data_IF_084152703573
#
_entry.id   IF_084152703573
#
_cell.length_a   1.000
_cell.length_b   1.000
_cell.length_c   1.000
_cell.angle_alpha   90.00
_cell.angle_beta   90.00
_cell.angle_gamma   90.00
#
_symmetry.space_group_name_H-M   'P 1'
#
loop_
_entity.id
_entity.type
_entity.pdbx_description
1 polymer ?
#
# COMPACT_ATOMS: atom_id res chain seq x y z
N UNK A 1 19.22 -10.60 15.91
CA UNK A 1 18.70 -10.55 14.93
C UNK A 1 19.07 -9.24 13.93
N UNK A 2 18.89 -9.46 12.22
CA UNK A 2 19.55 -8.33 11.88
C UNK A 2 18.65 -7.96 10.98
N UNK A 3 18.96 -6.55 10.97
CA UNK A 3 17.94 -5.73 10.61
C UNK A 3 18.55 -5.17 9.31
N UNK A 4 17.68 -4.84 7.85
CA UNK A 4 18.35 -4.61 6.71
C UNK A 4 17.77 -2.90 6.97
N UNK A 5 18.49 -1.64 6.88
CA UNK A 5 18.41 -0.73 6.56
C UNK A 5 19.32 -0.05 5.20
N UNK A 6 18.34 0.27 4.60
CA UNK A 6 18.84 0.47 2.85
C UNK A 6 17.96 1.89 2.58
N UNK A 7 18.27 3.19 2.29
CA UNK A 7 17.92 4.08 2.24
C UNK A 7 17.49 3.95 0.94
N UNK A 8 15.79 4.32 0.29
CA UNK A 8 15.70 4.75 -1.34
C UNK A 8 15.90 6.06 -1.17
N UNK A 9 15.03 7.28 -0.70
CA UNK A 9 15.08 8.45 -0.81
C UNK A 9 16.57 9.11 -0.80
N UNK A 10 16.35 10.25 -1.69
CA UNK A 10 17.31 10.92 -2.25
C UNK A 10 18.38 11.31 -0.42
N UNK A 11 19.29 11.92 -0.42
CA UNK A 11 19.92 12.59 -0.11
C UNK A 11 20.32 13.85 -0.72
N UNK A 12 20.10 14.65 0.73
CA UNK A 12 19.97 16.35 0.21
C UNK A 12 21.10 17.12 0.87
N UNK A 13 22.39 17.21 0.21
CA UNK A 13 23.22 18.56 0.60
C UNK A 13 22.84 18.92 1.46
N UNK A 14 23.97 19.37 2.70
CA UNK A 14 23.12 20.11 3.87
C UNK A 14 21.71 19.98 5.04
N UNK A 15 21.64 18.89 5.04
CA UNK A 15 20.58 18.23 5.72
C UNK A 15 21.22 17.04 6.22
N UNK A 16 20.83 16.61 7.88
CA UNK A 16 21.28 16.06 8.77
C UNK A 16 20.65 14.47 8.95
N UNK A 17 21.73 13.20 8.66
CA UNK A 17 21.41 11.83 8.78
C UNK A 17 22.15 11.05 9.50
N UNK A 18 21.66 9.68 10.07
CA UNK A 18 22.26 8.95 10.53
C UNK A 18 22.60 8.44 9.35
N UNK A 19 24.11 8.00 9.78
CA UNK A 19 25.14 7.46 8.84
C UNK A 19 25.80 6.15 9.43
N UNK A 20 26.65 5.51 8.43
CA UNK A 20 27.60 4.45 8.88
C UNK A 20 28.91 4.75 7.84
N UNK A 21 30.34 4.31 8.44
CA UNK A 21 31.21 4.41 7.92
C UNK A 21 31.20 2.74 6.85
N UNK A 22 31.22 3.22 5.09
CA UNK A 22 31.57 1.68 4.94
C UNK A 22 32.61 0.92 5.43
N UNK A 23 33.04 -0.39 5.22
CA UNK A 23 34.10 -1.43 6.03
C UNK A 23 34.93 -1.39 4.26
N UNK A 24 34.29 -1.27 3.83
CA UNK A 24 35.03 -1.18 2.07
C UNK A 24 35.46 -0.33 1.30
N UNK A 25 34.49 1.10 1.48
CA UNK A 25 35.51 2.16 0.55
C UNK A 25 35.59 3.27 1.37
N UNK A 26 35.27 3.34 3.03
CA UNK A 26 35.66 4.19 4.00
C UNK A 26 34.75 5.62 3.33
N UNK A 27 33.88 5.46 2.73
CA UNK A 27 32.82 6.65 2.77
C UNK A 27 31.22 6.04 3.39
N UNK A 28 30.87 7.02 3.21
CA UNK A 28 29.68 7.82 4.67
C UNK A 28 28.35 6.79 3.77
N UNK A 29 27.45 5.96 4.18
CA UNK A 29 26.35 5.47 3.90
C UNK A 29 25.36 6.15 4.73
N UNK A 30 24.45 7.14 4.23
CA UNK A 30 23.29 7.70 4.65
C UNK A 30 22.49 6.79 4.98
N UNK A 31 21.80 6.02 5.81
CA UNK A 31 20.91 5.54 6.31
C UNK A 31 19.62 6.14 6.45
N UNK A 32 19.17 7.17 7.24
CA UNK A 32 17.62 7.49 8.20
C UNK A 32 17.98 8.98 7.97
N UNK A 33 16.90 9.77 7.58
CA UNK A 33 16.66 11.57 8.22
C UNK A 33 16.94 11.29 9.69
N UNK A 34 17.67 12.32 9.97
CA UNK A 34 17.91 12.80 11.48
C UNK A 34 16.77 13.89 11.54
N UNK A 35 15.75 13.85 12.49
CA UNK A 35 14.62 14.79 12.20
C UNK A 35 15.02 15.87 13.60
N UNK A 36 16.30 15.62 14.12
CA UNK A 36 16.82 16.30 15.46
C UNK A 36 17.76 17.56 14.53
N UNK A 37 17.82 17.40 13.34
CA UNK A 37 18.75 18.00 12.87
C UNK A 37 20.44 18.44 13.71
N UNK A 38 20.78 17.59 14.07
CA UNK A 38 22.05 17.34 14.95
C UNK A 38 21.64 17.78 16.42
N UNK A 39 20.68 17.81 16.39
CA UNK A 39 20.45 18.57 18.21
C UNK A 39 20.30 17.43 19.33
N UNK A 40 19.81 16.22 19.30
CA UNK A 40 19.64 14.94 19.92
C UNK A 40 21.04 13.82 19.84
N UNK A 41 21.51 13.44 20.67
CA UNK A 41 22.22 11.73 20.54
C UNK A 41 21.56 11.19 19.62
N UNK A 42 22.49 10.10 19.12
CA UNK A 42 21.21 8.67 18.69
C UNK A 42 20.94 7.65 19.80
N UNK A 43 20.07 7.78 19.97
CA UNK A 43 19.34 6.76 20.94
C UNK A 43 18.97 5.64 20.62
N UNK A 44 19.73 4.56 19.99
CA UNK A 44 19.37 3.16 19.73
C UNK A 44 18.96 2.42 20.84
N UNK A 45 17.79 1.91 20.71
CA UNK A 45 17.82 0.35 22.06
C UNK A 45 18.10 -0.86 21.24
N UNK A 46 18.32 -1.89 21.74
CA UNK A 46 18.97 -2.96 21.02
C UNK A 46 20.12 -3.60 20.86
N UNK A 47 20.42 -4.95 20.75
CA UNK A 47 21.98 -5.53 20.15
C UNK A 47 21.57 -6.34 18.95
N UNK A 48 20.75 -5.78 18.33
CA UNK A 48 20.79 -6.32 16.67
C UNK A 48 21.58 -5.82 16.44
N UNK A 49 21.96 -6.53 14.80
CA UNK A 49 23.33 -6.00 13.84
C UNK A 49 22.19 -5.25 12.84
N UNK A 50 22.80 -4.18 12.40
CA UNK A 50 22.46 -3.66 10.77
C UNK A 50 23.00 -3.96 9.86
N UNK A 51 22.72 -4.68 8.94
CA UNK A 51 23.13 -5.32 7.14
C UNK A 51 22.65 -4.06 6.50
N UNK A 52 23.86 -3.18 6.74
CA UNK A 52 24.06 -2.07 5.51
C UNK A 52 24.57 -2.23 3.96
N UNK A 53 23.77 -2.00 2.77
CA UNK A 53 24.56 -2.29 1.46
C UNK A 53 25.42 -0.98 1.30
N UNK A 54 26.35 -0.61 1.18
CA UNK A 54 27.14 0.60 0.44
C UNK A 54 26.53 1.03 -1.06
N UNK A 55 25.45 2.26 -1.32
CA UNK A 55 25.71 2.84 -3.12
C UNK A 55 27.16 2.62 -4.15
N UNK A 56 28.12 2.98 -2.98
CA UNK A 56 29.24 3.50 -3.77
C UNK A 56 30.03 1.89 -4.41
N UNK A 57 30.50 1.36 -3.27
CA UNK A 57 31.35 0.15 -3.95
C UNK A 57 30.67 -1.32 -3.80
N UNK A 58 29.02 -1.05 -3.59
CA UNK A 58 28.45 -2.32 -3.25
C UNK A 58 28.44 -3.69 -2.66
N UNK A 59 29.35 -2.88 -1.69
CA UNK A 59 29.61 -4.43 -0.58
C UNK A 59 28.36 -3.89 0.25
N UNK A 60 28.15 -4.86 1.12
CA UNK A 60 27.06 -5.50 2.03
C UNK A 60 27.67 -5.99 3.33
N UNK A 61 27.21 -5.01 4.45
CA UNK A 61 28.05 -5.99 5.60
C UNK A 61 27.31 -5.23 6.49
N UNK A 62 27.41 -5.80 7.62
CA UNK A 62 26.98 -5.64 9.42
C UNK A 62 27.76 -4.74 10.12
N UNK A 63 27.01 -3.96 10.77
CA UNK A 63 27.46 -2.79 11.66
C UNK A 63 26.42 -3.12 12.53
N UNK A 64 26.94 -2.61 14.04
CA UNK A 64 26.70 -2.60 15.30
C UNK A 64 25.74 -1.00 15.81
N UNK A 65 24.53 -1.34 16.58
CA UNK A 65 24.17 0.24 16.81
C UNK A 65 25.05 1.34 17.09
N UNK A 66 26.00 0.87 17.44
CA UNK A 66 27.26 2.03 17.97
C UNK A 66 27.61 2.38 16.74
N UNK A 67 27.44 1.76 15.23
CA UNK A 67 28.57 2.31 14.66
C UNK A 67 28.00 3.57 13.67
N UNK A 68 26.41 3.78 14.65
CA UNK A 68 25.90 4.93 13.45
C UNK A 68 26.21 6.46 14.36
N UNK A 69 26.63 7.62 13.35
CA UNK A 69 26.64 8.84 13.74
C UNK A 69 25.63 9.76 12.78
N UNK A 70 25.45 10.89 13.75
CA UNK A 70 25.03 11.69 12.80
C UNK A 70 25.66 12.94 12.29
N UNK A 71 25.70 12.81 11.13
CA UNK A 71 26.17 13.66 9.75
C UNK A 71 25.68 14.77 9.21
N UNK A 72 26.05 16.15 8.95
CA UNK A 72 25.29 16.43 7.96
C UNK A 72 25.80 16.13 7.06
N UNK A 73 24.97 16.40 5.56
CA UNK A 73 25.60 14.94 4.48
C UNK A 73 26.47 16.97 3.44
N UNK A 74 27.39 16.02 3.13
CA UNK A 74 28.25 16.90 2.03
C UNK A 74 28.08 16.81 0.62
N UNK A 75 27.25 15.68 0.21
CA UNK A 75 26.68 15.40 -0.74
C UNK A 75 25.11 15.23 -1.34
N UNK A 76 24.75 15.18 -2.17
CA UNK A 76 23.50 14.55 -2.98
C UNK A 76 23.64 13.50 -3.32
N UNK A 77 22.30 12.77 -3.51
CA UNK A 77 22.27 11.64 -3.72
C UNK A 77 20.51 11.43 -4.77
N UNK A 78 20.31 10.96 -6.15
CA UNK A 78 19.16 10.63 -6.38
C UNK A 78 18.75 9.85 -5.58
N UNK A 79 17.29 9.77 -5.42
CA UNK A 79 16.60 8.46 -5.37
C UNK A 79 16.31 7.39 -6.16
N UNK A 80 16.52 5.95 -5.05
CA UNK A 80 16.71 5.01 -6.25
C UNK A 80 15.24 4.67 -6.42
N UNK A 81 14.15 5.31 -6.17
CA UNK A 81 13.18 4.84 -6.40
C UNK A 81 13.16 5.08 -8.21
N UNK A 82 12.07 4.43 -8.70
CA UNK A 82 12.13 4.53 -10.16
C UNK A 82 10.88 6.44 -10.01
N UNK A 83 11.19 7.12 -11.10
CA UNK A 83 10.33 8.05 -11.54
C UNK A 83 8.97 7.87 -11.09
N UNK A 84 7.67 8.60 -10.38
CA UNK A 84 6.57 8.51 -9.99
C UNK A 84 5.94 9.25 -11.28
N UNK A 85 4.78 8.64 -11.75
CA UNK A 85 4.01 8.69 -12.44
C UNK A 85 2.96 10.08 -11.57
N UNK A 86 2.47 10.85 -12.67
CA UNK A 86 1.82 12.08 -12.16
C UNK A 86 0.04 11.17 -11.69
N UNK A 87 -0.48 11.61 -10.82
CA UNK A 87 -1.99 11.08 -9.80
C UNK A 87 -2.53 11.80 -10.86
N UNK A 88 -3.65 10.61 -11.24
CA UNK A 88 -4.86 11.08 -11.53
C UNK A 88 -6.38 10.35 -11.12
N UNK A 89 -7.14 11.13 -10.19
CA UNK A 89 -8.61 10.87 -9.66
C UNK A 89 -8.77 10.32 -10.88
N UNK A 90 -9.01 10.40 -11.87
CA UNK A 90 -10.05 9.55 -13.19
C UNK A 90 -9.85 8.09 -12.83
N UNK A 91 -11.50 7.79 -12.75
CA UNK A 91 -11.69 5.76 -12.92
C UNK A 91 -11.27 5.71 -14.19
N UNK A 92 -10.75 4.01 -14.47
CA UNK A 92 -10.55 3.76 -15.46
C UNK A 92 -11.46 4.21 -16.92
N UNK A 93 -11.34 4.68 -17.93
CA UNK A 93 -11.64 5.14 -19.24
C UNK A 93 -12.14 3.96 -20.05
N UNK A 94 -13.81 4.44 -20.43
CA UNK A 94 -13.95 2.94 -21.48
C UNK A 94 -13.56 3.30 -22.92
N UNK A 95 -12.91 2.05 -23.70
CA UNK A 95 -11.76 2.42 -24.93
C UNK A 95 -12.40 3.33 -25.84
N UNK A 96 -13.93 2.53 -26.11
CA UNK A 96 -14.74 3.31 -27.17
C UNK A 96 -14.92 4.89 -27.27
N UNK A 97 -14.85 5.28 -25.96
CA UNK A 97 -14.84 6.76 -25.35
C UNK A 97 -13.83 7.97 -25.55
N UNK A 98 -12.81 7.09 -25.00
CA UNK A 98 -11.12 7.55 -24.74
C UNK A 98 -10.32 7.50 -26.16
N UNK A 99 -10.69 6.36 -27.11
CA UNK A 99 -9.79 5.84 -27.77
C UNK A 99 -10.56 5.01 -29.39
N UNK A 100 -11.44 5.65 -29.94
CA UNK A 100 -12.16 5.28 -30.70
C UNK A 100 -12.01 4.62 -31.87
N UNK A 101 -10.51 4.71 -32.12
CA UNK A 101 -9.55 4.14 -33.69
C UNK A 101 -8.83 3.61 -32.91
N UNK A 102 -8.35 3.42 -31.21
CA UNK A 102 -7.61 2.20 -30.87
C UNK A 102 -8.06 0.58 -31.22
N UNK A 103 -6.89 -0.20 -32.14
CA UNK A 103 -6.95 -1.50 -32.49
C UNK A 103 -6.19 -2.21 -31.15
N UNK A 104 -7.05 -3.31 -30.70
CA UNK A 104 -6.68 -3.74 -29.38
C UNK A 104 -5.97 -5.41 -29.50
N UNK A 105 -5.31 -5.61 -28.76
CA UNK A 105 -4.61 -7.10 -28.72
C UNK A 105 -4.83 -7.81 -27.60
N UNK A 106 -5.37 -8.53 -26.96
CA UNK A 106 -5.27 -8.86 -25.73
C UNK A 106 -4.57 -10.20 -25.31
N UNK A 107 -4.42 -10.63 -24.40
CA UNK A 107 -3.78 -11.69 -24.53
C UNK A 107 -2.65 -11.87 -22.89
N UNK A 108 -2.29 -12.93 -23.11
CA UNK A 108 -0.98 -13.23 -21.49
C UNK A 108 0.16 -12.49 -22.38
N UNK A 109 1.22 -11.93 -21.57
CA UNK A 109 2.12 -11.65 -21.69
C UNK A 109 2.32 -9.98 -22.44
N UNK A 110 1.28 -9.28 -23.02
CA UNK A 110 1.03 -8.54 -23.51
C UNK A 110 1.34 -7.31 -22.63
N UNK A 111 0.90 -7.26 -21.23
CA UNK A 111 0.68 -6.36 -19.77
C UNK A 111 2.52 -5.99 -20.37
N UNK A 112 3.48 -6.81 -20.65
CA UNK A 112 5.54 -6.43 -20.89
C UNK A 112 5.78 -5.93 -21.91
N UNK A 113 4.32 -5.34 -22.62
CA UNK A 113 5.26 -4.05 -23.28
C UNK A 113 4.66 -2.57 -23.05
N UNK A 114 4.04 -3.41 -21.45
CA UNK A 114 3.77 -1.60 -21.36
C UNK A 114 4.27 -1.63 -19.46
N UNK A 115 6.04 -1.51 -19.65
CA UNK A 115 6.80 -1.59 -18.56
C UNK A 115 6.23 -1.11 -17.35
N UNK A 116 5.81 0.20 -17.36
CA UNK A 116 5.36 1.05 -16.40
C UNK A 116 4.14 0.74 -15.76
N UNK A 117 3.10 0.42 -17.05
CA UNK A 117 2.25 -0.28 -15.98
C UNK A 117 1.94 -1.60 -15.64
N UNK A 118 2.94 -2.38 -16.06
CA UNK A 118 2.90 -3.49 -15.63
C UNK A 118 3.60 -3.52 -13.71
N UNK A 119 4.96 -2.42 -13.86
CA UNK A 119 5.46 -2.46 -12.69
C UNK A 119 4.50 -1.69 -11.73
N UNK A 120 3.22 -1.11 -12.15
CA UNK A 120 2.35 -0.33 -11.10
C UNK A 120 1.18 -1.49 -10.70
N UNK A 121 1.11 -2.18 -11.77
CA UNK A 121 -0.17 -3.14 -11.50
C UNK A 121 0.76 -4.18 -10.43
N UNK A 122 1.93 -4.37 -10.91
CA UNK A 122 2.76 -5.71 -10.16
C UNK A 122 2.75 -4.81 -8.61
N UNK A 123 3.29 -3.63 -8.28
CA UNK A 123 2.83 -2.68 -6.75
C UNK A 123 1.58 -2.75 -6.11
N UNK A 124 0.81 -2.85 -7.06
CA UNK A 124 -0.80 -3.10 -6.37
C UNK A 124 -1.12 -4.07 -5.98
N UNK A 125 -0.65 -5.50 -6.54
CA UNK A 125 -0.78 -6.41 -5.97
C UNK A 125 -0.18 -6.31 -5.10
N UNK A 126 1.33 -6.74 -5.21
CA UNK A 126 2.18 -7.25 -4.12
C UNK A 126 1.76 -6.21 -2.59
N UNK A 127 1.66 -4.78 -2.81
CA UNK A 127 1.23 -4.21 -1.66
C UNK A 127 -0.25 -4.56 -0.85
N UNK A 128 -0.73 -5.12 -1.64
CA UNK A 128 -1.98 -5.73 -0.89
C UNK A 128 -1.67 -7.02 0.47
N UNK A 129 -0.57 -7.92 -0.03
CA UNK A 129 -0.43 -8.76 1.01
C UNK A 129 -0.10 -8.25 2.23
N UNK A 130 1.58 -7.03 1.96
CA UNK A 130 1.22 -5.86 3.23
C UNK A 130 -0.07 -5.72 4.48
N UNK A 131 -1.01 -5.21 3.21
CA UNK A 131 -2.27 -4.34 3.82
C UNK A 131 -3.07 -6.30 4.68
N UNK A 132 -2.82 -6.78 4.31
CA UNK A 132 -3.29 -8.40 5.16
C UNK A 132 -2.68 -8.74 6.33
N UNK A 133 -1.65 -8.25 6.16
CA UNK A 133 -0.68 -8.36 7.29
C UNK A 133 -1.05 -7.67 8.42
N UNK A 134 -0.98 -6.37 7.98
CA UNK A 134 -2.40 -4.79 8.91
C UNK A 134 -3.19 -5.35 9.95
N UNK A 135 -3.87 -5.89 8.63
CA UNK A 135 -5.74 -6.19 9.14
C UNK A 135 -4.94 -7.33 10.04
N UNK A 136 -4.39 -8.61 10.07
CA UNK A 136 -4.22 -9.75 10.63
C UNK A 136 -3.75 -8.95 12.29
N UNK A 137 -2.98 -8.14 12.01
CA UNK A 137 -2.08 -7.71 13.28
C UNK A 137 -3.24 -6.61 13.83
N UNK A 138 -3.78 -5.84 13.55
CA UNK A 138 -5.44 -5.69 13.81
C UNK A 138 -6.09 -6.51 14.39
N UNK A 139 -6.69 -7.40 14.30
CA UNK A 139 -7.59 -8.45 14.64
C UNK A 139 -6.86 -9.42 16.07
N UNK A 140 -5.10 -9.11 15.75
CA UNK A 140 -4.77 -9.62 17.05
C UNK A 140 -4.73 -8.76 17.64
N UNK A 141 -4.75 -7.55 18.20
CA UNK A 141 -4.89 -6.68 19.40
C UNK A 141 -6.32 -6.78 19.66
N UNK A 142 -7.10 -6.63 18.59
CA UNK A 142 -8.70 -6.49 18.81
C UNK A 142 -9.22 -7.83 20.08
N UNK A 143 -8.55 -8.88 19.25
CA UNK A 143 -8.96 -10.89 20.05
C UNK A 143 -8.01 -10.48 21.57
N UNK A 144 -6.89 -9.54 21.89
CA UNK A 144 -5.89 -10.18 22.91
C UNK A 144 -5.35 -10.66 22.72
N UNK A 145 -4.74 -11.41 21.77
CA UNK A 145 -4.23 -12.48 21.28
C UNK A 145 -3.01 -12.47 20.54
N UNK A 146 -2.04 -13.54 20.69
CA UNK A 146 -0.38 -13.71 19.71
C UNK A 146 -0.77 -14.04 18.61
N UNK A 147 0.21 -13.24 17.78
CA UNK A 147 -0.17 -13.13 16.61
C UNK A 147 -0.24 -14.04 15.42
N UNK A 148 0.92 -15.48 15.81
CA UNK A 148 0.63 -16.57 15.51
C UNK A 148 -0.65 -17.29 15.00
N UNK A 149 -1.60 -17.34 16.31
CA UNK A 149 -2.54 -17.91 16.08
C UNK A 149 -3.68 -16.89 15.67
N UNK A 150 -3.58 -15.68 15.69
CA UNK A 150 -4.46 -15.07 15.10
C UNK A 150 -4.15 -15.05 13.64
N UNK A 151 -3.23 -15.28 13.10
CA UNK A 151 -2.81 -15.48 11.37
C UNK A 151 -2.74 -16.74 10.90
N UNK A 152 -3.29 -17.98 11.66
CA UNK A 152 -3.79 -19.32 11.30
C UNK A 152 -5.00 -19.44 11.22
N UNK A 153 -5.77 -18.65 12.02
CA UNK A 153 -7.07 -18.61 12.07
C UNK A 153 -7.27 -17.68 10.97
N UNK A 154 -7.09 -16.80 11.13
CA UNK A 154 -7.49 -15.67 9.81
C UNK A 154 -7.14 -15.92 8.56
N UNK A 155 -5.85 -16.37 8.01
CA UNK A 155 -4.82 -17.15 6.93
C UNK A 155 -6.13 -18.25 6.69
N UNK A 156 -7.26 -19.24 7.36
CA UNK A 156 -8.00 -19.96 7.24
C UNK A 156 -9.48 -19.69 6.29
N UNK A 157 -9.86 -18.13 6.56
CA UNK A 157 -10.76 -17.46 5.84
C UNK A 157 -10.35 -17.06 4.39
N UNK A 158 -10.63 -17.85 3.41
CA UNK A 158 -10.20 -17.68 2.45
C UNK A 158 -10.49 -16.39 1.57
N UNK A 159 -11.56 -15.99 1.92
CA UNK A 159 -12.59 -14.70 1.51
C UNK A 159 -12.19 -13.68 1.97
N UNK A 160 -12.51 -12.34 1.66
CA UNK A 160 -12.03 -10.71 2.54
C UNK A 160 -13.31 -11.01 3.27
N UNK A 161 -14.35 -11.25 2.47
CA UNK A 161 -15.77 -11.07 3.57
C UNK A 161 -15.78 -10.83 5.03
N UNK A 162 -15.21 -12.96 4.95
CA UNK A 162 -15.48 -13.34 5.94
C UNK A 162 -14.31 -12.63 6.83
N UNK A 163 -13.46 -11.93 6.64
CA UNK A 163 -12.44 -11.35 7.13
C UNK A 163 -12.97 -10.11 7.50
N UNK A 164 -13.71 -9.52 6.92
CA UNK A 164 -14.31 -8.12 7.60
C UNK A 164 -15.24 -8.47 8.58
N UNK A 165 -15.84 -9.76 8.17
CA UNK A 165 -16.70 -10.30 9.32
C UNK A 165 -16.27 -10.41 10.65
N UNK A 166 -15.15 -11.13 10.64
CA UNK A 166 -14.73 -11.69 11.86
C UNK A 166 -13.89 -10.09 12.48
N UNK A 167 -13.81 -9.60 11.67
CA UNK A 167 -12.78 -8.14 12.35
C UNK A 167 -14.23 -7.06 13.17
N UNK A 168 -14.99 -7.09 12.42
CA UNK A 168 -16.15 -6.44 12.82
C UNK A 168 -16.33 -7.41 14.31
N UNK A 169 -17.06 -8.43 14.03
CA UNK A 169 -17.31 -9.21 15.45
C UNK A 169 -16.49 -8.94 16.36
N UNK A 170 -15.29 -9.50 16.12
CA UNK A 170 -13.95 -9.26 17.09
C UNK A 170 -14.21 -7.39 17.92
N UNK A 171 -14.36 -6.86 17.02
CA UNK A 171 -14.50 -4.83 17.31
C UNK A 171 -15.80 -4.79 18.05
N UNK A 172 -16.68 -5.63 17.79
CA UNK A 172 -17.99 -5.18 18.28
C UNK A 172 -18.13 -5.49 20.11
N UNK A 173 -17.36 -6.39 20.54
CA UNK A 173 -17.17 -7.26 21.48
C UNK A 173 -16.06 -6.40 22.33
N UNK A 174 -14.97 -5.25 21.82
CA UNK A 174 -14.55 -4.65 22.48
C UNK A 174 -13.95 -3.02 22.14
N UNK A 175 -15.07 -2.53 21.53
CA UNK A 175 -14.44 -1.19 21.12
C UNK A 175 -16.04 -0.64 21.80
N UNK A 176 -15.27 0.33 21.94
CA UNK A 176 -16.52 1.56 22.30
C UNK A 176 -17.71 2.14 21.28
N UNK A 177 -18.61 2.32 20.62
CA UNK A 177 -19.17 2.95 20.10
C UNK A 177 -18.29 4.31 19.19
N UNK A 178 -17.40 4.83 19.82
CA UNK A 178 -16.45 5.77 18.86
C UNK A 178 -15.42 5.16 18.26
N UNK A 179 -14.58 4.03 18.55
CA UNK A 179 -13.51 3.17 18.42
C UNK A 179 -14.17 2.52 17.14
N UNK A 180 -15.16 1.53 17.48
CA UNK A 180 -16.20 0.79 16.70
C UNK A 180 -16.37 1.61 15.55
N UNK A 181 -16.96 2.51 15.62
CA UNK A 181 -17.66 4.10 14.16
C UNK A 181 -16.11 4.19 13.36
N UNK A 182 -15.05 4.24 13.87
CA UNK A 182 -13.73 4.47 13.15
C UNK A 182 -13.06 3.13 12.81
N UNK A 183 -13.33 2.34 13.23
CA UNK A 183 -12.71 0.98 12.31
C UNK A 183 -13.59 1.00 11.50
N UNK A 184 -15.00 0.95 11.64
CA UNK A 184 -15.93 0.42 10.26
C UNK A 184 -15.85 1.55 9.15
N UNK A 185 -15.14 2.88 9.37
CA UNK A 185 -15.08 3.51 8.29
C UNK A 185 -13.45 2.95 7.72
N UNK A 186 -12.76 2.18 8.68
CA UNK A 186 -11.29 1.57 7.47
C UNK A 186 -11.96 0.59 6.88
N UNK A 187 -12.84 0.07 7.43
CA UNK A 187 -13.47 -1.28 6.89
C UNK A 187 -13.82 -1.11 5.21
N UNK A 188 -15.05 0.03 4.80
CA UNK A 188 -15.32 0.52 4.05
C UNK A 188 -14.23 1.20 3.22
N UNK A 189 -13.17 1.91 3.86
CA UNK A 189 -12.12 2.30 3.05
C UNK A 189 -11.41 0.96 2.18
N UNK A 190 -11.06 -0.40 3.20
CA UNK A 190 -10.38 -1.59 2.63
C UNK A 190 -11.25 -2.07 1.55
N UNK A 191 -12.62 -2.22 1.73
CA UNK A 191 -13.59 -2.60 0.87
C UNK A 191 -13.21 -1.93 -1.06
N UNK A 192 -13.04 -0.65 -0.79
CA UNK A 192 -13.09 0.27 -2.03
C UNK A 192 -11.64 -0.22 -2.45
N UNK A 193 -10.82 -0.28 -1.87
CA UNK A 193 -8.96 -0.38 -2.41
C UNK A 193 -9.08 -1.55 -3.26
N UNK A 194 -9.96 -2.67 -2.39
CA UNK A 194 -9.97 -4.03 -2.57
C UNK A 194 -10.36 -4.06 -4.00
N UNK A 195 -11.26 -3.76 -4.46
CA UNK A 195 -12.44 -3.78 -5.54
C UNK A 195 -11.77 -3.42 -6.78
N UNK A 196 -10.86 -1.86 -6.53
CA UNK A 196 -9.90 -1.69 -7.55
C UNK A 196 -8.42 -2.53 -7.87
N UNK A 197 -7.81 -3.37 -6.56
CA UNK A 197 -7.11 -4.41 -6.46
C UNK A 197 -7.68 -5.39 -7.65
N UNK A 198 -8.80 -5.94 -7.61
CA UNK A 198 -9.18 -7.32 -7.43
C UNK A 198 -9.73 -6.92 -9.10
N UNK A 199 -9.82 -6.02 -9.43
CA UNK A 199 -10.31 -5.23 -10.95
C UNK A 199 -8.91 -5.55 -11.76
N UNK A 200 -7.75 -5.53 -10.94
CA UNK A 200 -6.48 -5.76 -12.14
C UNK A 200 -5.92 -6.86 -11.38
N UNK A 201 -5.91 -7.58 -10.40
CA UNK A 201 -5.37 -9.29 -10.24
C UNK A 201 -6.19 -10.09 -11.16
N UNK A 202 -7.89 -9.80 -11.37
CA UNK A 202 -8.41 -10.67 -12.18
C UNK A 202 -8.82 -10.34 -13.66
N UNK A 203 -8.43 -8.92 -14.11
CA UNK A 203 -7.90 -8.78 -15.50
C UNK A 203 -7.42 -9.58 -16.64
N UNK A 204 -8.37 -9.58 -17.79
CA UNK A 204 -7.36 -9.59 -19.02
C UNK A 204 -6.63 -7.85 -19.73
N UNK A 205 -5.79 -8.06 -19.73
CA UNK A 205 -4.82 -7.10 -20.09
C UNK A 205 -4.61 -7.55 -21.87
N UNK A 206 -4.49 -6.07 -22.01
CA UNK A 206 -4.07 -5.58 -23.69
C UNK A 206 -3.69 -4.79 -23.84
N UNK A 207 -2.94 -4.50 -25.43
CA UNK A 207 -2.44 -3.33 -25.77
C UNK A 207 -2.39 -2.79 -26.96
N UNK A 208 -2.25 -1.57 -26.98
CA UNK A 208 -3.04 -0.86 -28.73
C UNK A 208 -1.18 0.11 -29.08
N UNK A 209 -1.30 -0.26 -30.55
CA UNK A 209 0.36 0.76 -30.79
C UNK A 209 -0.17 2.51 -31.23
N UNK A 210 -1.78 2.65 -30.87
CA UNK A 210 -2.53 3.86 -30.23
C UNK A 210 -2.05 4.46 -28.87
N UNK A 211 -2.16 3.44 -27.93
CA UNK A 211 -1.97 4.10 -26.56
C UNK A 211 -0.90 2.88 -25.79
N UNK A 212 0.71 3.81 -26.10
CA UNK A 212 1.92 3.38 -26.05
C UNK A 212 2.21 3.31 -24.41
N UNK A 213 1.99 3.93 -23.58
CA UNK A 213 1.79 4.04 -22.15
C UNK A 213 0.90 3.47 -21.05
N UNK A 214 -0.24 3.13 -21.33
CA UNK A 214 -1.24 2.84 -20.69
C UNK A 214 -1.74 1.10 -21.34
N UNK A 215 -2.79 0.54 -20.09
CA UNK A 215 -2.58 -0.55 -20.48
C UNK A 215 -4.38 -0.79 -20.56
N UNK A 216 -4.86 -1.56 -21.75
CA UNK A 216 -6.58 -1.71 -22.19
C UNK A 216 -6.43 -3.04 -20.84
N UNK A 217 -8.11 -3.12 -20.61
CA UNK A 217 -7.96 -4.24 -19.62
C UNK A 217 -9.60 -4.33 -20.08
N UNK A 218 -10.09 -5.56 -19.62
CA UNK A 218 -11.74 -5.98 -19.77
C UNK A 218 -11.36 -7.22 -18.55
N UNK A 219 -12.69 -7.22 -17.43
CA UNK A 219 -13.16 -8.45 -16.76
C UNK A 219 -12.89 -10.06 -17.38
N UNK A 220 -12.27 -10.64 -16.54
CA UNK A 220 -12.10 -12.13 -16.95
C UNK A 220 -13.59 -12.62 -17.63
N UNK A 221 -14.98 -12.18 -17.17
CA UNK A 221 -16.14 -12.93 -17.34
C UNK A 221 -16.31 -12.30 -18.78
N UNK A 222 -16.21 -10.94 -18.74
CA UNK A 222 -16.67 -9.95 -20.59
C UNK A 222 -15.72 -10.98 -21.57
N UNK A 223 -14.50 -11.61 -21.13
CA UNK A 223 -13.67 -11.61 -22.14
C UNK A 223 -13.93 -13.36 -22.28
N UNK A 224 -13.94 -14.17 -21.40
CA UNK A 224 -14.76 -15.56 -21.66
C UNK A 224 -16.13 -15.62 -22.44
N UNK A 225 -16.93 -14.69 -22.21
CA UNK A 225 -17.84 -14.70 -22.66
C UNK A 225 -18.21 -14.28 -24.66
N UNK A 226 -17.17 -13.18 -24.46
CA UNK A 226 -17.03 -13.01 -25.96
C UNK A 226 -16.27 -14.13 -26.69
N UNK A 227 -14.96 -15.10 -25.54
CA UNK A 227 -14.55 -16.52 -26.29
C UNK A 227 -15.45 -17.10 -26.95
N UNK A 228 -16.29 -17.68 -25.83
CA UNK A 228 -17.68 -18.68 -26.26
C UNK A 228 -18.82 -18.69 -27.26
N UNK A 229 -19.05 -16.88 -27.06
CA UNK A 229 -19.52 -15.99 -27.94
C UNK A 229 -18.97 -16.68 -29.75
N UNK A 230 -17.87 -16.17 -30.01
CA UNK A 230 -16.83 -16.41 -30.77
C UNK A 230 -16.94 -17.88 -31.55
N UNK A 231 -16.82 -19.02 -30.43
CA UNK A 231 -16.75 -20.21 -30.67
C UNK A 231 -17.83 -20.98 -31.15
N UNK A 232 -19.36 -20.07 -31.04
CA UNK A 232 -20.79 -20.67 -31.13
C UNK A 232 -21.22 -19.52 -32.83
N UNK A 233 -19.96 -18.95 -33.23
CA UNK A 233 -20.58 -18.19 -34.34
C UNK A 233 -21.90 -17.13 -34.20
N UNK A 234 -21.78 -16.90 -32.51
CA UNK A 234 -22.76 -15.48 -32.11
C UNK A 234 -22.21 -14.28 -32.55
N UNK A 235 -22.68 -13.36 -33.40
CA UNK A 235 -21.89 -11.88 -33.33
C UNK A 235 -22.71 -11.26 -32.60
N UNK A 236 -23.30 -11.45 -31.33
CA UNK A 236 -23.78 -10.86 -30.32
C UNK A 236 -23.13 -9.81 -29.32
N UNK A 237 -21.94 -9.91 -28.97
CA UNK A 237 -20.85 -10.04 -28.29
C UNK A 237 -19.78 -8.97 -28.82
N UNK A 238 -20.04 -7.73 -28.35
CA UNK A 238 -18.94 -6.69 -28.63
C UNK A 238 -17.96 -6.39 -27.52
N UNK A 239 -16.66 -7.16 -27.51
CA UNK A 239 -15.47 -7.14 -26.42
C UNK A 239 -15.44 -5.64 -26.41
N UNK A 240 -15.03 -4.48 -27.65
CA UNK A 240 -14.73 -3.66 -27.56
C UNK A 240 -15.71 -2.60 -26.42
N UNK A 241 -16.86 -2.95 -26.30
CA UNK A 241 -17.59 -1.98 -25.35
C UNK A 241 -17.63 -2.65 -23.46
N UNK A 242 -16.83 -3.46 -23.99
CA UNK A 242 -16.64 -4.10 -22.02
C UNK A 242 -15.41 -3.48 -21.75
N UNK A 243 -14.23 -2.76 -22.89
CA UNK A 243 -12.58 -2.89 -22.28
C UNK A 243 -12.74 -1.12 -22.21
N UNK A 244 -11.73 -1.31 -21.42
CA UNK A 244 -11.13 -0.09 -20.46
C UNK A 244 -10.02 0.39 -20.60
N UNK A 245 -9.15 1.82 -20.39
CA UNK A 245 -8.53 1.87 -20.42
C UNK A 245 -7.92 1.92 -19.23
N UNK A 246 -6.90 1.64 -18.54
CA UNK A 246 -5.92 2.26 -17.55
C UNK A 246 -4.97 2.87 -17.67
N UNK A 247 -4.90 4.40 -17.22
CA UNK A 247 -4.04 5.06 -17.54
C UNK A 247 -2.64 5.25 -16.27
N UNK A 248 -1.63 5.39 -16.60
CA UNK A 248 -0.65 5.43 -15.48
C UNK A 248 -0.91 6.18 -14.42
N UNK A 249 -1.61 7.21 -14.41
CA UNK A 249 -1.70 8.28 -13.47
C UNK A 249 -2.78 7.79 -12.76
N UNK A 250 -4.03 7.06 -12.83
CA UNK A 250 -4.67 6.21 -12.40
C UNK A 250 -4.08 5.01 -11.94
N UNK A 251 -3.34 3.90 -12.24
CA UNK A 251 -2.86 3.19 -11.56
C UNK A 251 -1.89 3.41 -10.47
N UNK A 252 -0.90 4.85 -10.64
CA UNK A 252 -0.55 5.16 -9.70
C UNK A 252 -0.86 5.85 -8.37
N UNK A 253 -2.13 6.47 -8.77
CA UNK A 253 -3.70 6.85 -7.30
C UNK A 253 -3.05 5.28 -6.55
N UNK A 254 -4.09 4.37 -7.65
CA UNK A 254 -4.48 2.77 -6.65
C UNK A 254 -3.48 2.58 -6.15
N UNK A 255 -1.85 2.24 -6.84
CA UNK A 255 -0.69 2.31 -5.57
C UNK A 255 -0.58 2.95 -4.31
N UNK A 256 -0.41 4.07 -4.78
CA UNK A 256 -0.46 5.26 -3.34
C UNK A 256 -1.13 4.99 -2.33
N UNK A 257 -2.51 4.94 -2.83
CA UNK A 257 -3.53 4.86 -1.83
C UNK A 257 -3.65 3.27 -0.79
N UNK A 258 -3.04 2.90 -1.84
CA UNK A 258 -2.70 0.85 -0.50
C UNK A 258 -1.80 1.17 0.01
N UNK A 259 -0.74 2.05 -0.62
CA UNK A 259 0.51 2.38 0.86
C UNK A 259 -0.27 3.17 1.73
N UNK A 260 -0.41 4.12 1.50
CA UNK A 260 -1.29 4.96 2.45
C UNK A 260 -2.51 4.13 3.25
N UNK A 261 -2.90 2.97 2.96
CA UNK A 261 -3.83 2.27 3.78
C UNK A 261 -2.98 1.33 4.49
N UNK A 262 -2.17 0.86 4.36
CA UNK A 262 -1.57 0.13 5.01
C UNK A 262 -0.61 0.84 6.26
N UNK A 263 -0.32 2.31 6.41
CA UNK A 263 -0.13 3.42 7.23
C UNK A 263 -0.86 3.76 7.80
N UNK A 264 -2.37 4.25 7.33
CA UNK A 264 -3.26 4.29 7.83
C UNK A 264 -3.58 3.10 9.04
N UNK A 265 -3.84 1.46 8.81
CA UNK A 265 -3.91 0.54 9.88
C UNK A 265 -2.75 0.58 10.86
N UNK A 266 -1.71 0.65 10.40
CA UNK A 266 -0.65 0.94 11.65
C UNK A 266 -0.45 1.72 12.56
N UNK A 267 -1.28 3.30 12.06
CA UNK A 267 -1.84 4.48 12.67
C UNK A 267 -2.91 3.66 13.74
N UNK A 268 -3.95 3.53 13.35
CA UNK A 268 -5.11 2.79 13.75
C UNK A 268 -4.59 1.79 14.68
N UNK A 269 -4.22 0.37 14.70
CA UNK A 269 -3.31 -0.40 15.50
C UNK A 269 -2.69 0.52 16.77
N UNK A 270 -1.84 1.13 16.64
CA UNK A 270 -0.89 1.66 17.67
C UNK A 270 -2.23 2.73 18.85
N UNK A 271 -2.91 3.43 18.12
CA UNK A 271 -4.31 3.66 18.29
C UNK A 271 -5.05 3.60 19.94
N UNK A 272 -5.40 1.89 19.18
CA UNK A 272 -6.30 0.79 19.68
C UNK A 272 -5.01 0.29 20.69
N UNK A 273 -3.83 -0.10 20.44
CA UNK A 273 -3.09 -0.71 21.49
C UNK A 273 -2.77 -0.03 22.71
N UNK A 274 -2.69 1.34 22.49
CA UNK A 274 -2.75 2.65 23.61
C UNK A 274 -3.40 2.37 25.07
N UNK A 275 -5.01 1.54 24.66
CA UNK A 275 -6.25 1.34 25.10
C UNK A 275 -5.32 0.51 27.15
N UNK A 276 -4.40 0.03 26.99
CA UNK A 276 -3.47 -0.84 27.76
C UNK A 276 -2.44 -0.06 28.38
N UNK A 277 -2.29 1.22 28.17
CA UNK A 277 -1.22 1.90 28.92
C UNK A 277 -1.95 2.79 29.89
N UNK A 278 -3.52 2.79 30.62
CA UNK A 278 -4.02 3.54 31.56
C UNK A 278 -4.07 4.53 31.20
N UNK A 279 -3.81 5.58 32.40
CA UNK A 279 -4.52 6.97 31.80
C UNK A 279 -3.31 7.84 30.72
N UNK A 280 -2.11 7.33 30.74
CA UNK A 280 -1.88 7.88 29.23
C UNK A 280 -2.05 7.48 27.96
N UNK A 281 -2.30 6.12 27.80
CA UNK A 281 -2.85 5.86 26.74
C UNK A 281 -4.22 6.38 26.49
N UNK A 282 -5.30 6.81 27.70
CA UNK A 282 -6.44 7.84 26.91
C UNK A 282 -6.22 8.89 26.58
N UNK A 283 -4.68 9.72 27.33
CA UNK A 283 -4.57 11.15 26.96
C UNK A 283 -4.52 11.35 25.35
N UNK A 284 -3.64 9.84 25.37
CA UNK A 284 -2.83 9.79 23.95
C UNK A 284 -3.99 9.49 22.74
N UNK A 285 -4.90 8.84 22.44
CA UNK A 285 -6.03 8.31 22.25
C UNK A 285 -6.80 9.49 21.87
N UNK A 286 -7.33 10.50 23.24
CA UNK A 286 -8.08 11.50 22.94
C UNK A 286 -7.70 12.40 21.85
N UNK A 287 -6.49 12.48 21.92
CA UNK A 287 -5.65 13.67 20.86
C UNK A 287 -5.75 12.73 19.50
N UNK A 288 -5.25 11.41 19.47
CA UNK A 288 -5.24 10.77 18.11
C UNK A 288 -6.21 10.64 17.87
N UNK A 289 -7.57 10.33 18.08
CA UNK A 289 -8.80 10.23 17.30
C UNK A 289 -9.53 10.87 15.83
N UNK A 290 -8.92 12.56 16.84
CA UNK A 290 -9.35 13.13 15.43
C UNK A 290 -8.47 13.44 14.39
N UNK A 291 -7.23 13.21 14.88
CA UNK A 291 -5.95 12.67 13.66
C UNK A 291 -6.75 12.21 12.37
N UNK A 292 -6.86 11.29 13.29
CA UNK A 292 -7.44 9.47 12.37
C UNK A 292 -8.73 9.88 11.85
N UNK A 293 -9.60 10.56 12.18
CA UNK A 293 -10.78 11.08 11.39
C UNK A 293 -10.92 11.74 10.54
N UNK A 294 -9.41 12.79 10.77
CA UNK A 294 -9.75 14.05 9.80
C UNK A 294 -8.45 13.12 8.34
N UNK A 295 -7.72 12.11 8.35
CA UNK A 295 -7.22 11.66 7.11
C UNK A 295 -8.28 11.12 5.77
N UNK A 296 -8.21 11.95 5.17
CA UNK A 296 -8.88 12.11 3.71
C UNK A 296 -10.04 11.24 3.44
N UNK A 297 -9.35 10.03 3.31
CA UNK A 297 -10.16 8.78 2.69
C UNK A 297 -11.07 8.60 3.89
N UNK A 298 -10.19 8.10 5.04
CA UNK A 298 -11.46 7.76 6.17
C UNK A 298 -12.24 8.66 6.34
N UNK A 299 -12.08 9.98 6.08
CA UNK A 299 -13.10 11.15 6.72
C UNK A 299 -14.36 10.92 5.70
N UNK A 300 -14.28 10.44 4.46
CA UNK A 300 -14.71 10.22 3.09
C UNK A 300 -15.64 8.93 3.50
N UNK A 301 -15.36 7.67 4.06
CA UNK A 301 -15.60 6.21 4.68
C UNK A 301 -16.76 6.54 5.91
N UNK A 302 -15.96 7.71 6.42
CA UNK A 302 -17.28 8.18 7.70
C UNK A 302 -18.25 8.42 7.32
N UNK A 303 -18.38 8.89 6.70
CA UNK A 303 -19.92 9.69 5.97
C UNK A 303 -20.40 8.96 5.67
N UNK A 304 -20.05 7.70 4.42
CA UNK A 304 -20.88 6.51 4.26
C UNK A 304 -20.80 5.74 5.37
N UNK A 305 -20.56 5.81 6.21
CA UNK A 305 -20.68 4.46 7.83
C UNK A 305 -22.30 5.54 8.26
N UNK A 306 -22.16 6.93 8.77
CA UNK A 306 -23.05 7.48 9.43
C UNK A 306 -24.38 7.40 8.38
N UNK A 307 -24.04 7.76 6.95
CA UNK A 307 -25.30 7.47 6.20
C UNK A 307 -26.33 5.87 6.47
N UNK A 308 -25.31 5.32 6.29
CA UNK A 308 -26.09 3.93 6.64
C UNK A 308 -26.80 3.47 8.15
N UNK A 309 -26.02 3.76 9.03
CA UNK A 309 -26.58 3.88 10.38
C UNK A 309 -27.82 4.75 10.34
N UNK A 310 -27.93 6.23 9.56
CA UNK A 310 -29.52 6.81 10.19
C UNK A 310 -30.21 6.12 9.46
N UNK A 311 -29.76 4.71 8.37
CA UNK A 311 -31.51 4.10 7.69
C UNK A 311 -31.87 2.61 7.89
N UNK A 312 -31.31 2.76 9.40
CA UNK A 312 -31.49 1.10 10.28
C UNK A 312 -32.29 1.81 11.44
#
# INVERSE_FOLDING_TARGET
MVYRLYRRDPVVKGQWYLALECKGCHELIYVLDDTSKGTRPVRIAGDGDLSVPCKRCMRDDLYSPGDLKIVQAEESFPSTYPEREAVSNSPRKPLIKAYANAKVTMGVGYIEDRPKAAALVGRIITSWADVEVQVTRLLAELMGANIPQVAAVFGSLRNSRTQSDALSAAAEVVLNGNDLLLLQAYIVRKASLEKERNDLAHGCFGVSVSIPDHIVWVSQSDFLAFNAAHKANQNRFDLREKQFVYELGTLERIAKEIAEFYDQLGFLTGYLSARHNGPAGEAFRATRYNELCDQRHIKDAFKTVRTKNKKT
#
